data_IF_012076277551
#
_entry.id   IF_012076277551
#
_cell.length_a   1.000
_cell.length_b   1.000
_cell.length_c   1.000
_cell.angle_alpha   90.00
_cell.angle_beta   90.00
_cell.angle_gamma   90.00
#
_symmetry.space_group_name_H-M   'P 1'
#
loop_
_entity.id
_entity.type
_entity.pdbx_description
1 polymer ?
#
# COMPACT_ATOMS: atom_id res chain seq x y z
N UNK A 1 0.45 -9.73 -0.46
CA UNK A 1 1.03 -8.86 0.46
C UNK A 1 0.55 -8.58 1.30
N UNK A 2 0.80 -8.42 2.38
CA UNK A 2 0.36 -8.07 4.29
C UNK A 2 -0.14 -6.70 4.14
N UNK A 3 -1.75 -6.69 4.50
CA UNK A 3 -2.46 -5.27 4.54
C UNK A 3 -1.83 -3.91 5.34
N UNK A 4 -0.23 -4.41 6.01
CA UNK A 4 0.22 -3.51 6.62
C UNK A 4 0.80 -2.25 6.56
N UNK A 5 0.33 -1.03 7.02
CA UNK A 5 0.72 0.05 6.51
C UNK A 5 2.56 0.49 6.84
N UNK A 6 3.00 -0.46 7.23
CA UNK A 6 4.39 -0.58 8.31
C UNK A 6 5.31 -1.43 6.92
N UNK A 7 4.50 -2.35 6.56
CA UNK A 7 5.29 -3.76 5.89
C UNK A 7 5.47 -3.55 4.74
N UNK A 8 5.47 -2.52 3.86
CA UNK A 8 5.99 -2.43 2.54
C UNK A 8 6.61 -0.70 2.56
N UNK A 9 7.67 -1.04 3.06
CA UNK A 9 8.73 0.34 2.44
C UNK A 9 8.46 0.91 1.23
N UNK A 10 7.12 1.65 0.84
CA UNK A 10 7.15 2.31 -0.48
C UNK A 10 5.73 2.00 -0.89
N UNK A 11 4.51 1.39 0.32
CA UNK A 11 3.32 1.69 -0.22
C UNK A 11 2.20 2.61 0.60
N UNK A 12 3.17 4.24 -0.54
CA UNK A 12 2.87 5.19 -0.11
C UNK A 12 1.20 5.29 0.01
N UNK A 13 0.04 4.55 -0.41
CA UNK A 13 -1.28 4.41 -0.54
C UNK A 13 -1.41 4.15 1.04
N UNK A 14 -1.38 3.56 2.00
CA UNK A 14 -1.06 3.07 3.03
C UNK A 14 -0.56 4.28 4.34
N UNK A 15 0.52 4.33 3.97
CA UNK A 15 0.80 5.69 4.54
C UNK A 15 2.04 6.21 4.15
N UNK A 16 1.55 7.32 3.66
CA UNK A 16 2.48 8.20 3.15
C UNK A 16 4.17 8.85 3.95
N UNK A 17 4.39 8.26 5.12
CA UNK A 17 5.71 8.21 6.02
C UNK A 17 6.33 6.89 5.69
N UNK A 18 5.62 6.21 5.37
CA UNK A 18 6.34 4.77 5.20
C UNK A 18 7.70 4.77 3.47
N UNK A 19 7.80 5.85 3.43
CA UNK A 19 9.04 5.78 2.24
C UNK A 19 9.98 6.87 2.69
N UNK A 20 9.99 7.43 4.34
CA UNK A 20 10.71 8.39 4.91
C UNK A 20 12.09 7.71 5.21
N UNK A 21 12.09 6.62 5.62
CA UNK A 21 13.38 5.66 5.50
C UNK A 21 13.89 5.07 4.31
N UNK A 22 13.29 5.35 3.41
CA UNK A 22 14.31 4.94 1.69
C UNK A 22 15.21 5.62 1.85
N UNK A 23 16.58 4.83 1.40
CA UNK A 23 17.94 4.95 0.99
C UNK A 23 18.32 5.11 -0.28
N UNK A 24 17.22 4.08 -1.08
CA UNK A 24 17.69 4.27 -2.57
C UNK A 24 16.17 4.44 -2.86
N UNK A 25 16.82 4.24 -4.80
CA UNK A 25 16.42 4.23 -5.75
C UNK A 25 15.32 2.99 -5.92
N UNK A 26 14.03 3.20 -5.63
CA UNK A 26 13.13 2.27 -5.93
C UNK A 26 11.78 2.23 -7.27
N UNK A 27 11.65 1.37 -7.61
CA UNK A 27 10.75 1.72 -8.69
C UNK A 27 10.22 0.19 -8.29
N UNK A 28 8.58 -0.01 -8.18
CA UNK A 28 7.79 -1.09 -8.04
C UNK A 28 6.53 -1.36 -8.97
N UNK A 29 6.36 -2.33 -9.78
CA UNK A 29 5.23 -2.23 -10.72
C UNK A 29 4.41 -3.89 -10.01
N UNK A 30 2.79 -3.86 -9.74
CA UNK A 30 2.59 -5.12 -9.86
C UNK A 30 1.65 -4.65 -10.74
N UNK A 31 0.73 -6.10 -11.00
CA UNK A 31 -0.20 -6.39 -11.86
C UNK A 31 -1.19 -7.36 -10.74
N UNK A 32 -2.45 -7.19 -10.95
CA UNK A 32 -3.35 -8.62 -10.48
C UNK A 32 -4.61 -8.33 -12.42
N UNK A 33 -4.68 -9.21 -12.72
CA UNK A 33 -5.39 -9.73 -14.24
C UNK A 33 -6.65 -9.50 -13.86
N UNK A 34 -7.06 -10.30 -12.89
CA UNK A 34 -8.79 -10.75 -13.07
C UNK A 34 -8.66 -11.25 -11.35
N UNK A 35 -8.77 -10.19 -10.53
CA UNK A 35 -9.25 -10.31 -9.28
C UNK A 35 -10.31 -10.89 -8.79
N UNK A 36 -10.77 -12.25 -7.85
CA UNK A 36 -12.29 -12.97 -8.25
C UNK A 36 -12.43 -13.96 -9.31
N UNK A 37 -11.06 -13.93 -10.45
CA UNK A 37 -11.70 -14.51 -11.81
C UNK A 37 -12.01 -13.64 -12.58
N UNK A 38 -12.30 -11.49 -12.13
CA UNK A 38 -13.34 -11.12 -13.62
C UNK A 38 -12.27 -10.04 -13.60
N UNK A 39 -11.79 -10.44 -14.91
CA UNK A 39 -10.87 -9.62 -15.17
C UNK A 39 -11.51 -8.05 -15.72
N UNK A 40 -12.32 -7.81 -15.42
CA UNK A 40 -13.22 -6.71 -15.00
C UNK A 40 -12.88 -5.75 -14.20
N UNK A 41 -12.08 -6.63 -13.24
CA UNK A 41 -11.43 -6.06 -12.04
C UNK A 41 -10.05 -5.94 -12.08
N UNK A 42 -9.51 -5.53 -13.20
CA UNK A 42 -7.75 -5.74 -13.44
C UNK A 42 -7.26 -4.40 -12.56
N UNK A 43 -6.38 -5.11 -12.17
CA UNK A 43 -5.76 -3.39 -11.29
C UNK A 43 -4.00 -3.80 -11.55
N UNK A 44 -3.63 -2.65 -11.57
CA UNK A 44 -2.04 -2.29 -12.13
C UNK A 44 -2.12 -0.92 -11.21
N UNK A 45 -0.32 -0.84 -10.96
CA UNK A 45 0.69 -0.26 -10.16
C UNK A 45 1.52 0.53 -10.45
N UNK A 46 2.26 1.52 -10.72
CA UNK A 46 3.27 1.74 -10.56
C UNK A 46 3.73 2.66 -9.56
N UNK A 47 4.81 2.71 -8.67
CA UNK A 47 5.11 3.13 -7.62
C UNK A 47 7.27 3.32 -8.21
N UNK A 48 7.29 4.88 -8.09
CA UNK A 48 8.65 4.76 -8.31
C UNK A 48 9.39 6.15 -6.77
N UNK A 49 10.11 5.51 -6.31
CA UNK A 49 10.68 6.27 -4.83
C UNK A 49 12.08 6.89 -5.13
N UNK A 50 12.69 8.08 -4.47
CA UNK A 50 13.90 8.82 -4.54
C UNK A 50 14.11 9.36 -3.41
N UNK A 51 15.49 8.78 -3.23
CA UNK A 51 15.70 9.64 -1.97
C UNK A 51 16.44 10.94 -2.59
N UNK A 52 16.68 11.83 -1.94
CA UNK A 52 16.94 12.99 -2.00
C UNK A 52 17.45 13.95 -0.56
N UNK A 53 18.74 13.30 -0.49
CA UNK A 53 19.13 14.10 0.68
C UNK A 53 18.31 13.55 2.45
N UNK A 54 17.82 14.37 2.72
CA UNK A 54 16.92 14.39 3.82
C UNK A 54 15.39 14.11 3.83
N UNK A 55 15.00 14.76 1.94
CA UNK A 55 13.51 13.98 1.67
C UNK A 55 13.56 13.16 1.30
N UNK A 56 12.40 12.35 1.23
CA UNK A 56 12.00 11.34 -0.30
C UNK A 56 10.75 11.76 -0.68
N UNK A 57 11.18 11.64 -2.17
CA UNK A 57 9.80 11.22 -2.76
C UNK A 57 9.40 10.35 -3.46
N UNK A 58 7.98 10.13 -3.78
CA UNK A 58 8.01 9.07 -4.34
C UNK A 58 6.24 9.83 -5.99
N UNK A 59 6.38 8.90 -7.01
CA UNK A 59 5.63 9.36 -8.28
C UNK A 59 4.73 7.77 -8.24
N UNK A 60 3.19 7.77 -7.86
CA UNK A 60 2.55 6.74 -8.06
C UNK A 60 1.69 6.47 -9.21
N UNK A 61 1.43 5.59 -10.28
CA UNK A 61 0.16 5.35 -10.88
C UNK A 61 -0.58 4.19 -10.31
N UNK A 62 -1.89 4.25 -10.68
CA UNK A 62 -3.01 3.27 -10.25
C UNK A 62 -4.04 3.69 -11.22
N UNK A 63 -3.80 2.21 -12.34
CA UNK A 63 -5.38 1.90 -13.03
C UNK A 63 -6.32 0.42 -12.07
N UNK A 64 -7.71 0.94 -12.23
CA UNK A 64 -8.89 -0.40 -11.32
C UNK A 64 -9.84 -0.50 -12.94
N UNK A 65 -10.62 -1.42 -12.88
CA UNK A 65 -11.45 -1.60 -13.60
C UNK A 65 -11.38 -1.71 -15.11
N UNK A 66 -12.23 -1.59 -16.23
CA UNK A 66 -12.12 -1.74 -17.71
C UNK A 66 -13.02 -0.74 -18.45
N UNK A 67 -13.24 -1.20 -19.18
CA UNK A 67 -13.48 -0.08 -20.66
C UNK A 67 -15.21 0.97 -20.31
N UNK A 68 -15.85 -0.05 -19.78
CA UNK A 68 -17.11 0.92 -18.72
C UNK A 68 -17.00 1.30 -17.56
N UNK A 69 -16.28 1.30 -16.86
CA UNK A 69 -15.69 1.54 -15.94
C UNK A 69 -14.23 1.81 -15.29
N UNK A 70 -13.60 2.38 -14.92
CA UNK A 70 -11.97 3.08 -14.99
C UNK A 70 -12.07 4.06 -13.73
N UNK A 71 -11.13 3.36 -12.53
CA UNK A 71 -10.71 4.47 -11.69
C UNK A 71 -9.10 4.49 -11.97
N UNK A 72 -8.65 5.87 -11.89
CA UNK A 72 -7.07 6.10 -12.35
C UNK A 72 -6.51 7.31 -10.85
N UNK A 73 -5.60 6.78 -10.68
CA UNK A 73 -5.05 7.19 -9.90
C UNK A 73 -3.68 8.02 -9.88
N UNK A 74 -3.35 9.19 -9.89
CA UNK A 74 -2.04 9.57 -9.93
C UNK A 74 -1.68 10.26 -8.45
N UNK A 75 -0.10 9.95 -7.75
CA UNK A 75 0.30 10.10 -6.65
C UNK A 75 1.36 10.91 -6.57
N UNK A 76 1.40 11.87 -5.65
CA UNK A 76 2.69 12.29 -5.06
C UNK A 76 3.13 12.64 -3.78
N UNK A 77 3.73 12.14 -3.22
CA UNK A 77 4.33 11.82 -1.69
C UNK A 77 5.83 12.46 -1.66
N UNK A 78 5.49 12.76 -0.63
CA UNK A 78 6.91 13.61 0.26
C UNK A 78 6.73 13.05 1.79
N UNK A 79 8.03 12.55 2.04
CA UNK A 79 8.42 12.20 3.15
C UNK A 79 9.64 12.36 3.99
N UNK A 80 10.01 12.57 5.33
CA UNK A 80 11.24 13.25 6.10
C UNK A 80 11.04 12.02 7.11
N UNK A 81 12.31 12.08 7.41
CA UNK A 81 12.94 11.78 9.17
C UNK A 81 13.15 13.05 9.46
N UNK A 82 12.52 13.85 11.10
CA UNK A 82 12.85 14.47 11.79
C UNK A 82 13.82 14.50 12.43
N UNK A 83 13.56 13.02 13.08
CA UNK A 83 15.04 12.43 14.30
C UNK A 83 15.30 10.87 13.83
N UNK A 84 16.00 10.75 14.44
CA UNK A 84 16.36 8.99 14.19
C UNK A 84 15.19 8.35 14.40
N UNK A 85 14.41 8.36 15.16
CA UNK A 85 12.60 7.93 15.84
C UNK A 85 11.62 8.30 15.22
N UNK A 86 11.77 9.59 14.27
CA UNK A 86 10.57 9.90 13.96
C UNK A 86 10.39 10.52 12.98
N UNK A 87 9.59 10.37 11.63
CA UNK A 87 9.17 10.61 10.89
C UNK A 87 7.93 10.99 10.33
N UNK A 88 7.93 11.73 9.38
CA UNK A 88 6.69 12.07 8.41
C UNK A 88 6.42 11.87 7.04
N UNK A 89 4.92 12.17 6.56
CA UNK A 89 4.93 12.41 5.13
C UNK A 89 3.66 13.19 4.67
N UNK A 90 3.53 13.44 3.49
CA UNK A 90 2.26 13.60 3.25
C UNK A 90 2.49 12.93 1.79
N UNK A 91 0.77 12.62 1.10
CA UNK A 91 1.12 11.83 -0.10
C UNK A 91 -0.57 13.11 -0.63
N UNK A 92 -0.02 13.47 -1.93
CA UNK A 92 -1.27 14.51 -2.59
C UNK A 92 -1.56 13.78 -3.87
N UNK A 93 -2.88 12.70 -4.48
CA UNK A 93 -3.25 12.04 -5.56
C UNK A 93 -4.27 12.61 -6.00
N UNK A 94 -4.73 12.36 -7.73
CA UNK A 94 -5.89 13.12 -7.89
C UNK A 94 -6.03 11.40 -8.29
N UNK A 95 -7.58 11.42 -8.24
CA UNK A 95 -8.57 10.04 -8.72
C UNK A 95 -9.02 10.77 -9.51
N UNK A 96 -9.33 10.12 -11.11
CA UNK A 96 -10.11 10.28 -11.94
C UNK A 96 -11.09 8.88 -12.05
N UNK A 97 -12.38 8.88 -12.38
CA UNK A 97 -13.39 7.96 -12.65
C UNK A 97 -13.94 8.59 -13.49
N UNK A 98 -13.53 7.24 -14.62
CA UNK A 98 -14.70 7.46 -15.68
C UNK A 98 -15.89 6.67 -15.61
N UNK A 99 -16.89 6.56 -16.49
CA UNK A 99 -17.84 5.46 -16.70
C UNK A 99 -18.42 6.06 -17.78
N UNK A 100 -18.85 5.04 -18.64
CA UNK A 100 -18.66 5.28 -19.89
C UNK A 100 -20.88 5.58 -19.96
N UNK A 101 -20.72 6.34 -20.60
CA UNK A 101 -22.25 6.94 -20.88
C UNK A 101 -22.89 7.84 -19.24
N UNK A 102 -22.10 7.74 -18.41
CA UNK A 102 -22.28 8.47 -17.60
C UNK A 102 -21.42 9.65 -17.12
N UNK A 103 -19.82 9.58 -17.93
CA UNK A 103 -19.25 10.40 -17.92
C UNK A 103 -17.98 10.04 -17.36
N UNK A 104 -17.68 11.65 -16.69
CA UNK A 104 -15.92 11.39 -16.02
C UNK A 104 -15.90 12.60 -14.45
N UNK A 105 -15.56 12.42 -13.86
CA UNK A 105 -14.95 13.12 -12.79
C UNK A 105 -14.04 12.68 -12.13
N UNK A 106 -13.24 13.55 -11.83
CA UNK A 106 -11.97 14.03 -11.11
C UNK A 106 -11.59 15.24 -9.68
N UNK A 107 -11.21 14.26 -8.99
CA UNK A 107 -10.80 14.83 -7.26
C UNK A 107 -9.91 14.66 -7.11
N UNK A 108 -9.38 15.26 -5.78
CA UNK A 108 -7.82 15.84 -5.57
C UNK A 108 -8.04 15.59 -3.94
N UNK A 109 -7.13 14.49 -3.50
CA UNK A 109 -7.10 13.59 -2.18
C UNK A 109 -5.87 13.88 -1.67
N UNK A 110 -5.82 14.19 0.03
CA UNK A 110 -4.53 14.52 0.72
C UNK A 110 -4.69 13.59 2.15
N UNK A 111 -3.48 12.62 1.91
CA UNK A 111 -3.49 11.63 3.48
C UNK A 111 -2.28 12.05 4.27
N UNK A 112 -1.72 11.93 4.81
CA UNK A 112 -1.04 12.39 5.83
C UNK A 112 -0.44 10.90 6.30
N UNK A 113 0.66 11.06 7.46
CA UNK A 113 1.42 9.67 7.54
C UNK A 113 2.62 10.32 8.83
N UNK A 114 2.91 9.54 9.78
CA UNK A 114 4.02 9.42 10.65
C UNK A 114 4.29 8.24 10.49
N UNK A 115 5.46 7.42 10.91
CA UNK A 115 6.49 6.48 11.73
C UNK A 115 6.71 6.90 13.18
N UNK A 116 7.20 6.40 13.72
CA UNK A 116 7.80 6.44 15.15
C UNK A 116 8.47 4.91 15.01
N UNK A 117 9.91 4.84 15.55
CA UNK A 117 10.60 3.99 16.05
C UNK A 117 11.19 4.17 17.33
N UNK A 118 10.73 3.35 18.19
CA UNK A 118 10.91 4.04 19.39
C UNK A 118 12.17 3.63 20.41
N UNK A 119 12.45 1.84 19.82
CA UNK A 119 13.21 0.89 19.65
C UNK A 119 13.75 0.50 18.30
N UNK A 120 14.77 -0.19 18.61
CA UNK A 120 15.43 -0.95 17.24
C UNK A 120 14.24 -1.98 17.08
N UNK A 121 14.21 -2.45 15.57
CA UNK A 121 13.11 -3.25 15.13
C UNK A 121 11.57 -3.24 15.21
N UNK A 122 11.23 -1.91 16.29
CA UNK A 122 9.90 -1.63 16.26
C UNK A 122 9.32 -0.38 15.74
N UNK A 123 8.28 -0.77 14.75
CA UNK A 123 7.90 1.14 14.05
C UNK A 123 6.46 0.58 14.69
N UNK A 124 5.77 1.88 14.89
CA UNK A 124 4.55 2.53 15.08
C UNK A 124 4.39 3.38 13.79
N UNK A 125 3.35 2.93 13.10
CA UNK A 125 2.80 4.25 11.93
C UNK A 125 1.41 4.40 12.32
N UNK A 126 1.55 5.94 12.00
CA UNK A 126 -0.35 6.42 11.81
C UNK A 126 -0.68 7.21 10.11
N UNK A 127 -1.87 6.57 9.96
CA UNK A 127 -1.88 7.28 8.75
C UNK A 127 -3.45 8.10 8.72
N UNK A 128 -3.58 8.85 8.04
CA UNK A 128 -5.18 9.86 7.66
C UNK A 128 -4.82 9.62 6.40
N UNK A 129 -5.65 9.01 5.77
CA UNK A 129 -6.32 9.09 3.73
C UNK A 129 -7.87 9.91 4.27
N UNK A 130 -7.76 10.50 3.16
CA UNK A 130 -8.73 12.23 2.88
C UNK A 130 -8.79 12.43 3.75
N UNK A 131 -7.92 13.22 4.36
CA UNK A 131 -7.83 14.46 5.18
C UNK A 131 -8.96 15.51 4.78
N UNK A 132 -9.04 15.53 4.04
CA UNK A 132 -10.26 16.86 3.42
C UNK A 132 -11.84 15.92 3.18
N UNK A 133 -11.78 15.18 3.09
CA UNK A 133 -13.08 14.48 2.73
C UNK A 133 -13.44 14.69 1.39
N UNK A 134 -12.80 14.57 0.63
CA UNK A 134 -12.77 14.43 -0.93
C UNK A 134 -13.99 13.90 -1.37
N UNK A 135 -14.61 14.50 -2.76
CA UNK A 135 -15.73 13.41 -3.01
C UNK A 135 -15.61 13.31 -4.72
N UNK A 136 -16.25 12.80 -5.39
CA UNK A 136 -16.37 12.78 -6.99
C UNK A 136 -17.33 13.50 -6.87
N UNK A 137 -18.69 13.83 -6.16
CA UNK A 137 -20.20 14.11 -6.07
C UNK A 137 -20.78 14.65 -4.69
N UNK A 138 -22.03 14.92 -5.18
CA UNK A 138 -22.68 14.80 -3.61
C UNK A 138 -23.04 13.63 -2.89
N UNK A 139 -23.17 12.71 -3.50
CA UNK A 139 -22.93 11.15 -2.72
C UNK A 139 -22.35 9.99 -3.12
N UNK A 140 -20.92 10.69 -3.46
CA UNK A 140 -19.86 9.56 -3.86
C UNK A 140 -18.64 10.19 -3.42
N UNK A 141 -18.71 10.27 -1.71
CA UNK A 141 -17.60 10.34 -0.82
C UNK A 141 -16.41 9.09 -1.14
N UNK A 142 -15.22 9.41 -1.10
CA UNK A 142 -13.84 8.90 -1.01
C UNK A 142 -13.78 8.37 0.20
N UNK A 143 -13.45 7.28 0.77
CA UNK A 143 -13.59 6.93 1.99
C UNK A 143 -12.51 7.67 3.21
N UNK A 144 -12.45 8.17 4.03
CA UNK A 144 -11.92 8.85 5.13
C UNK A 144 -11.40 7.94 6.10
N UNK A 145 -9.89 7.26 5.88
CA UNK A 145 -9.36 6.15 7.13
C UNK A 145 -8.26 6.17 7.67
N UNK A 146 -8.36 5.66 9.02
CA UNK A 146 -7.35 5.99 9.71
C UNK A 146 -6.42 4.47 10.25
N UNK A 147 -5.49 4.47 10.13
CA UNK A 147 -4.81 3.69 10.38
C UNK A 147 -3.87 4.15 11.44
N UNK A 148 -3.80 2.17 12.50
CA UNK A 148 -2.86 2.67 13.33
C UNK A 148 -2.06 0.74 12.81
N UNK A 149 -0.84 1.28 12.45
CA UNK A 149 0.25 0.07 12.09
C UNK A 149 1.00 0.02 13.42
N UNK A 150 1.53 -1.32 13.64
CA UNK A 150 2.54 -1.89 14.51
C UNK A 150 3.16 -2.98 13.81
N UNK A 151 4.46 -2.85 13.41
CA UNK A 151 5.57 -3.72 13.11
C UNK A 151 6.87 -3.95 14.10
N UNK A 152 7.57 -5.17 14.14
CA UNK A 152 8.21 -5.77 14.71
C UNK A 152 9.00 -6.89 13.84
N UNK A 153 10.58 -6.78 14.29
CA UNK A 153 11.38 -7.74 13.70
C UNK A 153 11.44 -8.65 14.78
N UNK A 154 11.04 -9.71 14.47
CA UNK A 154 11.22 -10.04 15.52
C UNK A 154 12.86 -11.86 16.04
N UNK A 155 13.16 -11.49 14.55
CA UNK A 155 14.17 -12.42 14.41
C UNK A 155 15.44 -11.56 12.98
N UNK A 156 16.48 -11.31 12.80
CA UNK A 156 17.01 -10.84 11.58
C UNK A 156 16.07 -11.26 10.30
N UNK A 157 15.65 -12.33 10.20
CA UNK A 157 14.45 -12.71 8.93
C UNK A 157 13.29 -12.78 9.09
N UNK A 158 12.68 -12.33 10.34
CA UNK A 158 11.00 -12.72 10.36
C UNK A 158 10.66 -11.49 10.59
N UNK A 159 9.60 -10.64 10.14
CA UNK A 159 8.78 -9.47 10.71
C UNK A 159 7.55 -9.64 10.91
N UNK A 160 7.05 -9.14 11.82
CA UNK A 160 5.18 -9.55 12.01
C UNK A 160 4.69 -8.09 12.43
N UNK A 161 3.15 -7.90 11.77
CA UNK A 161 2.99 -6.55 11.86
C UNK A 161 1.51 -6.81 12.32
N UNK A 162 0.77 -6.11 12.61
CA UNK A 162 -0.24 -5.42 13.05
C UNK A 162 -1.09 -4.56 12.83
N UNK A 163 -2.25 -4.07 12.15
CA UNK A 163 -2.62 -2.77 11.73
C UNK A 163 -4.29 -3.17 12.03
N UNK A 164 -4.76 -1.57 12.74
CA UNK A 164 -5.99 -1.21 13.44
C UNK A 164 -6.38 -0.54 12.35
N UNK A 165 -7.68 -0.73 11.42
CA UNK A 165 -8.18 0.28 10.29
C UNK A 165 -9.35 1.01 10.87
N UNK A 166 -9.53 2.42 10.91
CA UNK A 166 -10.87 2.07 10.99
C UNK A 166 -11.41 3.45 9.90
N UNK A 167 -12.46 2.62 8.86
CA UNK A 167 -13.08 3.85 7.62
C UNK A 167 -13.74 4.40 8.81
N UNK A 168 -14.33 5.58 8.69
CA UNK A 168 -15.41 6.44 9.54
C UNK A 168 -16.88 5.95 9.19
N UNK A 169 -17.10 5.14 8.12
CA UNK A 169 -18.47 4.61 7.68
C UNK A 169 -18.69 2.98 8.18
N UNK A 170 -17.73 2.29 8.58
CA UNK A 170 -17.60 0.99 8.35
C UNK A 170 -16.99 0.75 10.04
N UNK A 171 -17.61 -0.77 10.27
CA UNK A 171 -17.16 -1.50 11.81
C UNK A 171 -15.70 -1.22 11.72
N UNK A 172 -14.25 -1.06 12.52
CA UNK A 172 -12.74 -1.36 13.01
C UNK A 172 -12.61 -2.83 12.35
N UNK A 173 -11.85 -2.74 11.56
CA UNK A 173 -10.62 -3.76 10.87
C UNK A 173 -9.79 -3.77 11.54
N UNK A 174 -9.35 -5.12 11.33
CA UNK A 174 -7.79 -5.65 11.35
C UNK A 174 -7.18 -6.01 10.77
N UNK A 175 -5.87 -5.89 10.29
CA UNK A 175 -4.83 -6.65 9.95
C UNK A 175 -3.78 -7.34 10.75
N UNK A 176 -3.47 -8.41 10.04
CA UNK A 176 -2.55 -8.95 10.35
C UNK A 176 -1.14 -9.74 9.12
N UNK A 177 0.32 -9.43 9.32
CA UNK A 177 1.16 -10.33 8.41
C UNK A 177 2.20 -10.37 9.07
N UNK A 178 2.54 -11.58 8.20
CA UNK A 178 4.07 -12.29 8.85
C UNK A 178 5.12 -12.55 7.29
N UNK A 179 6.19 -11.44 7.33
CA UNK A 179 7.37 -11.72 6.20
C UNK A 179 8.25 -12.53 6.78
N UNK A 180 8.82 -13.52 6.35
CA UNK A 180 9.85 -14.18 6.47
C UNK A 180 10.60 -14.61 5.38
N UNK A 181 12.34 -14.30 5.86
CA UNK A 181 13.53 -14.49 4.70
C UNK A 181 14.39 -15.43 5.11
N UNK A 182 13.84 -16.99 4.55
CA UNK A 182 15.00 -18.14 4.67
C UNK A 182 15.90 -17.87 4.63
N UNK A 183 16.25 -17.27 3.38
CA UNK A 183 17.51 -16.90 2.68
C UNK A 183 17.67 -15.23 2.15
N UNK A 184 18.55 -14.65 1.87
CA UNK A 184 18.76 -13.93 1.30
C UNK A 184 17.91 -13.71 -0.34
N UNK A 185 17.85 -14.32 -0.88
CA UNK A 185 17.31 -14.83 -2.18
C UNK A 185 15.36 -14.76 -2.16
N UNK A 186 15.07 -15.37 -0.81
CA UNK A 186 13.65 -15.91 -0.69
C UNK A 186 13.08 -14.79 0.05
N UNK A 187 12.02 -14.52 -0.23
CA UNK A 187 10.74 -13.93 1.05
C UNK A 187 9.32 -14.96 0.87
N UNK A 188 9.07 -14.74 2.39
CA UNK A 188 7.49 -15.72 1.97
C UNK A 188 6.80 -14.65 2.79
N UNK A 189 5.50 -14.35 2.42
CA UNK A 189 4.71 -13.75 2.95
C UNK A 189 3.48 -14.18 3.30
N UNK A 190 2.74 -14.41 4.68
CA UNK A 190 1.46 -14.87 4.66
C UNK A 190 0.55 -13.46 5.45
N UNK A 191 -0.88 -13.41 5.74
CA UNK A 191 -1.12 -12.51 6.13
C UNK A 191 -2.47 -12.38 6.29
N UNK A 192 -4.00 -11.86 7.04
CA UNK A 192 -5.01 -11.61 7.11
C UNK A 192 -5.58 -10.56 7.46
N UNK A 193 -6.70 -10.25 6.61
CA UNK A 193 -7.85 -8.88 6.92
C UNK A 193 -9.10 -9.25 7.09
N UNK A 194 -9.69 -8.25 8.21
CA UNK A 194 -10.80 -8.49 8.66
C UNK A 194 -12.07 -8.15 7.84
N UNK A 195 -11.82 -6.93 7.22
CA UNK A 195 -12.43 -5.96 7.00
C UNK A 195 -12.83 -6.47 5.10
N UNK A 196 -12.97 -7.34 4.76
CA UNK A 196 -12.93 -8.38 3.57
C UNK A 196 -12.95 -10.28 4.01
N UNK A 197 -12.59 -10.19 5.40
CA UNK A 197 -12.05 -11.93 5.63
C UNK A 197 -11.24 -12.24 4.28
N UNK A 198 -10.44 -11.77 3.77
CA UNK A 198 -9.54 -12.46 2.85
C UNK A 198 -8.35 -13.34 3.95
N UNK A 199 -7.80 -13.85 3.53
CA UNK A 199 -6.07 -14.76 3.88
C UNK A 199 -5.11 -14.13 2.03
N UNK A 200 -4.08 -13.89 2.85
CA UNK A 200 -3.02 -13.47 1.97
C UNK A 200 -1.41 -14.57 1.78
N UNK A 201 -1.31 -14.70 0.67
CA UNK A 201 -0.19 -16.02 0.63
C UNK A 201 0.92 -15.76 -0.18
N UNK A 202 2.34 -14.88 -0.13
CA UNK A 202 3.49 -14.81 -1.34
C UNK A 202 4.53 -15.40 -1.14
N UNK A 203 5.42 -15.83 -2.36
CA UNK A 203 6.46 -15.53 -2.36
C UNK A 203 7.26 -14.75 -2.85
N UNK A 204 8.33 -14.03 -2.90
CA UNK A 204 9.15 -13.21 -3.16
C UNK A 204 10.78 -13.95 -3.67
N UNK A 205 10.80 -13.55 -4.91
CA UNK A 205 12.56 -13.91 -5.15
C UNK A 205 13.51 -12.67 -5.87
N UNK A 206 14.45 -12.50 -5.10
CA UNK A 206 15.38 -11.24 -5.00
C UNK A 206 16.74 -11.89 -6.11
N UNK A 207 17.01 -11.28 -6.69
CA UNK A 207 17.97 -11.58 -7.90
C UNK A 207 18.66 -10.11 -8.15
N UNK A 208 19.81 -9.78 -7.53
CA UNK A 208 20.26 -8.70 -7.98
C UNK A 208 19.64 -7.52 -7.00
N UNK A 209 19.35 -6.37 -8.28
CA UNK A 209 18.35 -5.43 -8.13
C UNK A 209 17.49 -5.82 -7.75
N UNK A 210 16.64 -7.00 -8.69
CA UNK A 210 15.39 -7.12 -9.40
C UNK A 210 14.77 -8.06 -7.78
N UNK A 211 13.56 -7.58 -7.31
CA UNK A 211 12.85 -8.73 -6.54
C UNK A 211 11.50 -8.99 -7.61
N UNK A 212 11.13 -10.34 -7.53
CA UNK A 212 10.02 -10.69 -8.75
C UNK A 212 9.00 -11.68 -7.43
N UNK A 213 7.51 -11.03 -7.10
CA UNK A 213 6.93 -11.41 -6.08
C UNK A 213 5.74 -11.77 -6.96
N UNK A 214 5.05 -13.01 -6.07
CA UNK A 214 3.85 -13.51 -6.38
C UNK A 214 3.34 -14.04 -5.41
N UNK A 215 1.85 -13.18 -5.28
CA UNK A 215 0.91 -13.59 -4.27
C UNK A 215 -0.72 -13.67 -4.45
N UNK A 216 -0.98 -14.70 -3.73
CA UNK A 216 -2.56 -14.43 -4.07
C UNK A 216 -3.07 -14.39 -2.60
N UNK A 217 -4.30 -13.94 -2.96
CA UNK A 217 -5.47 -13.48 -2.06
C UNK A 217 -6.86 -14.48 -1.83
N UNK A 218 -7.14 -14.82 -0.83
CA UNK A 218 -8.33 -15.99 -1.14
C UNK A 218 -9.81 -14.75 -0.22
N UNK A 219 -10.23 -14.72 -0.62
CA UNK A 219 -12.18 -14.01 -0.29
C UNK A 219 -13.50 -15.30 -0.26
N UNK A 220 -13.77 -15.22 1.07
CA UNK A 220 -14.42 -16.41 1.24
C UNK A 220 -15.55 -16.62 0.20
N UNK A 221 -16.70 -15.06 -0.14
CA UNK A 221 -17.81 -15.33 -1.14
C UNK A 221 -17.11 -15.28 -2.32
N UNK A 222 -15.80 -14.57 -2.74
CA UNK A 222 -15.71 -14.00 -3.69
C UNK A 222 -14.65 -14.73 -4.92
N UNK A 223 -13.95 -15.77 -4.04
CA UNK A 223 -12.95 -16.62 -4.46
C UNK A 223 -11.48 -15.98 -4.45
N UNK A 224 -10.97 -16.59 -5.97
CA UNK A 224 -9.61 -16.27 -5.53
C UNK A 224 -9.22 -14.78 -6.44
N UNK A 225 -7.83 -14.48 -6.31
CA UNK A 225 -7.09 -13.01 -6.28
C UNK A 225 -6.02 -13.63 -6.66
N UNK A 226 -5.40 -13.81 -7.66
CA UNK A 226 -3.48 -13.77 -8.04
C UNK A 226 -3.03 -12.28 -8.69
N UNK A 227 -1.63 -11.98 -8.28
CA UNK A 227 -1.59 -10.88 -8.29
C UNK A 227 0.54 -11.18 -8.40
N UNK A 228 1.31 -10.66 -9.68
CA UNK A 228 2.28 -10.39 -10.06
C UNK A 228 3.25 -8.89 -9.41
N UNK A 229 4.16 -9.31 -8.63
CA UNK A 229 4.92 -7.40 -8.62
C UNK A 229 6.59 -7.91 -9.08
N UNK A 230 6.71 -7.07 -9.06
CA UNK A 230 8.55 -6.54 -9.78
C UNK A 230 9.08 -5.23 -8.88
N UNK A 231 9.87 -5.50 -8.11
CA UNK A 231 10.55 -4.08 -7.62
C UNK A 231 11.63 -4.12 -7.99
N UNK A 232 12.53 -2.85 -8.72
CA UNK A 232 13.82 -2.57 -8.73
C UNK A 232 13.99 -2.05 -7.42
N UNK A 233 15.46 -2.27 -6.96
CA UNK A 233 16.19 -1.28 -6.30
C UNK A 233 17.45 -1.04 -6.15
N UNK A 234 18.49 0.11 -6.21
CA UNK A 234 19.25 0.26 -6.67
C UNK A 234 19.78 1.74 -5.34
#
# INVERSE_FOLDING_TARGET
MSGSALFNTGNVWLNPASIAQNSSLTTSLFYSPSPFQLPQLSHFGLTTIKNFDRMNFAAGFTSFGFSLYRETVFSFTAATMFTESFGAGINVHANHLSIQSYGSATTTVVDLGTIISPIENFNIGFSLNNIGRSSFGADDDIPQIFITGFSYMVMEKTTIAVDIVHDVRYSTGYRAGIEFSPHEIIVIRAGTQSEQSQLYGGIGIKIFSFQIDYGIATHTELGLTNSIGITFSN
#
